data_IF_681686246038
#
_entry.id   IF_681686246038
#
_cell.length_a   1.000
_cell.length_b   1.000
_cell.length_c   1.000
_cell.angle_alpha   90.00
_cell.angle_beta   90.00
_cell.angle_gamma   90.00
#
_symmetry.space_group_name_H-M   'P 1'
#
loop_
_entity.id
_entity.type
_entity.pdbx_description
1 polymer ?
#
# COMPACT_ATOMS: atom_id res chain seq x y z
N UNK A 1 26.52 -15.26 -17.65
CA UNK A 1 26.95 -13.78 -17.45
C UNK A 1 25.49 -13.03 -16.77
N UNK A 2 26.11 -12.16 -16.08
CA UNK A 2 24.72 -11.20 -15.55
C UNK A 2 24.98 -10.03 -16.29
N UNK A 3 23.36 -8.99 -16.65
CA UNK A 3 23.25 -8.28 -17.32
C UNK A 3 22.05 -7.30 -16.69
N UNK A 4 22.21 -5.76 -16.50
CA UNK A 4 21.48 -5.28 -15.74
C UNK A 4 20.83 -3.80 -16.65
N UNK A 5 19.68 -3.69 -16.60
CA UNK A 5 19.23 -2.17 -17.10
C UNK A 5 18.49 -1.88 -16.32
N UNK A 6 18.38 -0.72 -16.06
CA UNK A 6 18.09 0.72 -15.50
C UNK A 6 17.39 1.62 -16.81
N UNK A 7 15.32 1.84 -16.13
CA UNK A 7 14.78 2.88 -16.64
C UNK A 7 13.95 3.58 -16.29
N UNK A 8 13.76 5.05 -16.49
CA UNK A 8 13.05 6.07 -15.88
C UNK A 8 11.92 6.00 -16.19
N UNK A 9 10.60 6.25 -15.82
CA UNK A 9 9.28 6.48 -16.42
C UNK A 9 8.71 7.69 -14.79
N UNK A 10 7.43 7.98 -16.26
CA UNK A 10 7.16 9.03 -15.36
C UNK A 10 5.32 9.02 -16.30
N UNK A 11 4.62 9.29 -15.50
CA UNK A 11 3.10 8.51 -15.87
C UNK A 11 2.54 9.94 -15.24
N UNK A 12 1.77 10.70 -16.09
CA UNK A 12 0.67 11.73 -15.36
C UNK A 12 0.06 11.02 -14.88
N UNK A 13 -0.81 11.83 -13.67
CA UNK A 13 -1.72 11.35 -12.55
C UNK A 13 -2.83 12.22 -12.76
N UNK A 14 -4.26 11.26 -11.82
CA UNK A 14 -5.75 12.07 -12.32
C UNK A 14 -4.92 13.51 -11.56
N UNK A 15 -6.29 14.75 -11.95
CA UNK A 15 -6.13 15.91 -11.55
C UNK A 15 -6.31 16.13 -9.94
N UNK A 16 -6.75 15.50 -8.97
CA UNK A 16 -7.13 15.06 -8.12
C UNK A 16 -6.73 14.71 -7.03
N UNK A 17 -5.26 13.79 -6.82
CA UNK A 17 -4.56 12.99 -6.43
C UNK A 17 -3.68 14.29 -5.44
N UNK A 18 -3.90 14.33 -4.07
CA UNK A 18 -3.10 15.26 -2.70
C UNK A 18 -3.02 14.07 -2.06
N UNK A 19 -1.72 14.08 -1.90
CA UNK A 19 -1.10 13.34 -0.77
C UNK A 19 -0.07 14.60 0.25
N UNK A 20 -0.27 14.78 1.83
CA UNK A 20 -0.16 15.39 2.17
C UNK A 20 -0.10 17.14 2.26
N UNK A 21 -1.06 17.08 1.72
CA UNK A 21 -1.26 18.58 1.17
C UNK A 21 -0.28 19.33 0.00
N UNK A 22 0.30 18.10 -0.39
CA UNK A 22 0.55 18.15 -1.72
C UNK A 22 0.41 17.26 -3.10
N UNK A 23 -0.13 18.39 -4.13
CA UNK A 23 -0.63 17.48 -5.59
C UNK A 23 0.20 17.27 -6.48
N UNK A 24 0.45 15.69 -6.30
CA UNK A 24 1.00 15.05 -7.27
C UNK A 24 0.55 15.28 -8.82
N UNK A 25 1.13 15.92 -9.29
CA UNK A 25 0.72 15.92 -11.33
C UNK A 25 1.12 14.92 -12.16
N UNK A 26 2.32 14.22 -11.57
CA UNK A 26 2.98 12.73 -12.36
C UNK A 26 3.68 11.69 -11.27
N UNK A 27 3.88 10.59 -11.60
CA UNK A 27 4.13 9.76 -10.74
C UNK A 27 5.49 9.31 -11.39
N UNK A 28 6.30 9.18 -10.86
CA UNK A 28 8.03 9.04 -11.45
C UNK A 28 8.49 7.36 -10.43
N UNK A 29 9.38 7.17 -11.00
CA UNK A 29 10.12 6.04 -10.30
C UNK A 29 11.37 5.06 -11.87
N UNK A 30 11.70 4.14 -10.93
CA UNK A 30 12.56 3.55 -11.76
C UNK A 30 12.00 1.90 -12.01
N UNK A 31 12.61 1.34 -12.98
CA UNK A 31 12.68 0.04 -12.74
C UNK A 31 14.39 -0.55 -13.07
N UNK A 32 14.49 -1.60 -12.72
CA UNK A 32 15.45 -2.59 -12.67
C UNK A 32 15.17 -3.36 -13.24
N UNK A 33 16.06 -4.06 -14.45
CA UNK A 33 15.92 -5.63 -15.30
C UNK A 33 17.49 -5.93 -14.76
N UNK A 34 17.06 -6.96 -14.28
CA UNK A 34 18.60 -8.26 -13.92
C UNK A 34 18.08 -9.34 -14.97
N UNK A 35 19.17 -10.28 -15.63
CA UNK A 35 19.43 -11.02 -16.42
C UNK A 35 20.58 -11.90 -16.14
N UNK A 36 19.97 -13.75 -15.62
CA UNK A 36 21.40 -14.25 -15.13
C UNK A 36 21.27 -15.21 -16.03
N UNK A 37 22.26 -15.25 -17.57
CA UNK A 37 21.58 -16.99 -18.45
C UNK A 37 19.84 -16.13 -18.76
N UNK A 38 19.14 -17.17 -18.92
CA UNK A 38 18.19 -17.34 -18.99
C UNK A 38 16.67 -16.62 -18.96
N UNK A 39 17.25 -16.74 -17.38
CA UNK A 39 16.36 -16.17 -16.12
C UNK A 39 16.58 -14.41 -16.20
N UNK A 40 15.17 -13.90 -15.64
CA UNK A 40 15.01 -12.61 -15.72
C UNK A 40 14.48 -12.16 -14.59
N UNK A 41 14.30 -10.74 -14.07
CA UNK A 41 13.39 -10.58 -13.09
C UNK A 41 13.66 -9.28 -12.86
N UNK A 42 12.41 -8.27 -12.55
CA UNK A 42 11.96 -7.25 -12.94
C UNK A 42 11.77 -6.36 -11.56
N UNK A 43 12.19 -5.39 -10.92
CA UNK A 43 11.94 -4.35 -9.64
C UNK A 43 11.39 -2.95 -10.11
N UNK A 44 10.48 -2.75 -9.25
CA UNK A 44 9.89 -1.29 -9.63
C UNK A 44 10.81 -0.23 -8.54
N UNK A 45 11.37 0.50 -8.29
CA UNK A 45 11.74 1.54 -7.22
C UNK A 45 11.03 2.59 -7.59
N UNK A 46 10.25 3.06 -6.48
CA UNK A 46 9.40 4.27 -6.93
C UNK A 46 8.94 4.85 -5.42
N UNK A 47 10.19 5.60 -4.99
CA UNK A 47 9.97 6.32 -3.59
C UNK A 47 8.77 7.27 -3.36
N UNK A 48 7.99 7.52 -2.65
CA UNK A 48 6.52 8.02 -3.04
C UNK A 48 6.90 9.83 -2.20
N UNK A 49 7.09 10.72 -3.19
CA UNK A 49 7.26 12.33 -2.17
C UNK A 49 6.21 12.34 -1.10
N UNK A 50 7.28 13.15 0.00
CA UNK A 50 6.62 13.51 0.82
C UNK A 50 6.41 12.08 2.02
N UNK A 51 6.44 10.65 1.81
CA UNK A 51 6.40 9.13 2.49
C UNK A 51 7.80 9.23 2.59
N UNK A 52 8.31 8.39 1.33
CA UNK A 52 9.87 8.24 1.24
C UNK A 52 10.80 8.81 1.80
N UNK A 53 11.59 8.10 2.91
CA UNK A 53 13.30 8.81 3.01
C UNK A 53 13.92 9.74 2.26
N UNK A 54 14.32 8.67 0.90
CA UNK A 54 14.85 8.85 -0.48
C UNK A 54 14.34 9.95 -1.36
N UNK A 55 14.85 10.89 -1.98
CA UNK A 55 14.64 10.87 -3.51
C UNK A 55 14.61 9.99 -4.27
N UNK A 56 14.13 10.30 -5.53
CA UNK A 56 14.48 9.32 -6.79
C UNK A 56 16.08 9.71 -7.29
N UNK A 57 16.20 11.05 -6.69
CA UNK A 57 18.24 10.97 -7.56
C UNK A 57 19.00 10.33 -6.47
N UNK A 58 18.33 10.04 -5.07
CA UNK A 58 19.64 9.28 -4.19
C UNK A 58 19.05 7.47 -4.13
N UNK A 59 17.85 7.41 -4.85
CA UNK A 59 17.54 6.33 -5.48
C UNK A 59 17.86 5.63 -6.61
N UNK A 60 17.97 6.45 -7.77
CA UNK A 60 19.00 6.08 -8.73
C UNK A 60 20.61 5.73 -8.35
N UNK A 61 20.76 6.61 -7.58
CA UNK A 61 22.69 6.59 -7.47
C UNK A 61 22.59 5.21 -6.82
N UNK A 62 22.22 4.99 -5.50
CA UNK A 62 21.87 3.92 -5.03
C UNK A 62 21.92 2.30 -6.03
N UNK A 63 20.76 2.63 -6.80
CA UNK A 63 20.22 1.77 -7.84
C UNK A 63 21.57 1.55 -8.74
N UNK A 64 22.14 2.33 -9.20
CA UNK A 64 23.27 2.22 -9.91
C UNK A 64 24.26 1.55 -9.43
N UNK A 65 25.17 1.68 -8.37
CA UNK A 65 25.93 1.58 -7.50
C UNK A 65 25.98 0.03 -7.22
N UNK A 66 24.94 -0.33 -6.80
CA UNK A 66 24.46 -1.60 -6.42
C UNK A 66 24.28 -2.65 -7.92
N UNK A 67 23.56 -2.38 -8.96
CA UNK A 67 23.54 -3.39 -9.75
C UNK A 67 24.94 -2.97 -10.89
N UNK A 68 25.79 -2.11 -10.69
CA UNK A 68 27.02 -2.56 -11.45
C UNK A 68 27.94 -3.62 -10.43
N UNK A 69 27.99 -3.52 -9.58
CA UNK A 69 28.44 -4.77 -8.49
C UNK A 69 27.81 -5.88 -8.28
N UNK A 70 26.56 -6.51 -8.71
CA UNK A 70 26.15 -7.54 -8.77
C UNK A 70 26.15 -7.97 -10.59
N UNK A 71 26.69 -7.30 -11.44
CA UNK A 71 26.75 -7.36 -13.04
C UNK A 71 28.05 -7.81 -12.61
N UNK A 72 29.31 -7.16 -12.38
CA UNK A 72 30.65 -7.94 -12.04
C UNK A 72 30.75 -8.97 -11.37
N UNK A 73 29.66 -9.36 -10.56
CA UNK A 73 29.79 -10.97 -10.25
C UNK A 73 29.83 -10.55 -8.39
N UNK A 74 29.38 -9.93 -7.94
CA UNK A 74 29.78 -9.49 -6.53
C UNK A 74 28.34 -9.85 -5.93
N UNK A 75 27.71 -10.01 -5.07
CA UNK A 75 26.94 -10.11 -3.62
C UNK A 75 26.53 -9.20 -3.48
N UNK A 76 26.38 -7.65 -3.52
CA UNK A 76 25.98 -6.39 -2.94
C UNK A 76 25.17 -6.34 -2.05
N UNK A 77 25.50 -5.67 -0.66
CA UNK A 77 24.38 -6.00 0.31
C UNK A 77 23.35 -5.15 0.06
N UNK A 78 22.37 -5.00 0.57
CA UNK A 78 21.23 -4.13 0.12
C UNK A 78 21.65 -2.47 0.59
N UNK A 79 21.15 -1.08 -0.13
CA UNK A 79 22.05 0.09 0.31
C UNK A 79 21.00 0.51 1.35
N UNK A 80 19.96 -0.09 2.24
CA UNK A 80 19.37 0.19 2.75
C UNK A 80 18.45 1.21 3.18
N UNK A 81 18.08 1.98 1.99
CA UNK A 81 17.15 2.74 1.42
C UNK A 81 15.79 2.19 0.81
N UNK A 82 14.81 1.52 1.43
CA UNK A 82 13.73 1.29 1.37
C UNK A 82 12.94 1.04 0.41
N UNK A 83 12.78 2.37 -0.38
CA UNK A 83 12.26 1.61 -1.76
C UNK A 83 13.19 0.51 -2.90
N UNK A 84 14.72 1.27 -2.96
CA UNK A 84 15.88 0.63 -3.41
C UNK A 84 15.92 -0.86 -3.32
N UNK A 85 15.79 -1.06 -1.60
CA UNK A 85 15.64 -2.51 -1.37
C UNK A 85 14.71 -3.51 -1.33
N UNK A 86 13.70 -2.58 -1.55
CA UNK A 86 12.48 -3.42 -1.98
C UNK A 86 11.93 -3.79 -3.47
N UNK A 87 12.44 -2.81 -4.55
CA UNK A 87 12.44 -3.17 -6.00
C UNK A 87 14.19 -4.13 -6.77
N UNK A 88 14.97 -4.04 -5.72
CA UNK A 88 15.67 -4.73 -5.59
C UNK A 88 15.85 -6.49 -5.62
N UNK A 89 15.02 -6.37 -3.68
CA UNK A 89 14.61 -7.75 -4.13
C UNK A 89 13.67 -8.47 -4.36
N UNK A 90 12.49 -7.77 -5.13
CA UNK A 90 11.64 -8.25 -6.14
C UNK A 90 12.40 -8.66 -7.35
N UNK A 91 13.82 -7.97 -8.13
CA UNK A 91 13.81 -8.46 -8.81
C UNK A 91 15.01 -9.64 -9.09
N UNK A 92 15.28 -9.50 -7.63
CA UNK A 92 16.02 -11.06 -7.17
C UNK A 92 15.06 -12.25 -6.97
N UNK A 93 13.70 -12.12 -6.43
CA UNK A 93 13.28 -12.61 -6.17
C UNK A 93 12.29 -13.37 -7.46
N UNK A 94 12.11 -12.62 -8.59
CA UNK A 94 11.53 -12.60 -9.71
C UNK A 94 12.95 -13.75 -10.60
N UNK A 95 14.36 -13.31 -10.35
CA UNK A 95 14.96 -13.59 -10.94
C UNK A 95 15.43 -15.28 -10.63
N UNK A 96 15.11 -15.56 -9.15
CA UNK A 96 15.73 -16.95 -8.90
C UNK A 96 14.49 -17.79 -8.86
N UNK A 97 13.13 -17.06 -8.96
CA UNK A 97 11.80 -18.51 -8.64
C UNK A 97 11.06 -17.57 -7.50
N UNK A 98 11.90 -17.17 -6.83
CA UNK A 98 11.19 -17.76 -5.21
C UNK A 98 9.72 -16.08 -5.06
N UNK A 99 9.31 -15.62 -5.59
CA UNK A 99 8.18 -14.63 -5.83
C UNK A 99 7.26 -15.53 -7.04
N UNK A 100 5.87 -15.84 -6.26
CA UNK A 100 5.17 -16.90 -7.19
C UNK A 100 4.57 -16.15 -8.24
N UNK A 101 4.66 -17.01 -9.26
CA UNK A 101 4.44 -16.05 -10.99
C UNK A 101 2.63 -15.83 -11.11
N UNK A 102 1.79 -16.60 -9.92
CA UNK A 102 0.00 -16.15 -9.70
C UNK A 102 -0.12 -15.39 -8.39
N UNK A 103 -1.36 -14.97 -8.39
CA UNK A 103 -2.22 -14.35 -7.63
C UNK A 103 -3.63 -13.81 -8.07
N UNK A 104 -4.43 -13.84 -6.76
CA UNK A 104 -5.96 -13.61 -6.97
C UNK A 104 -6.46 -12.27 -7.50
N UNK A 105 -5.25 -11.33 -7.40
CA UNK A 105 -5.41 -10.10 -7.74
C UNK A 105 -6.41 -9.31 -7.43
N UNK A 106 -6.80 -9.99 -6.21
CA UNK A 106 -8.42 -8.61 -5.83
C UNK A 106 -7.59 -8.07 -4.57
N UNK A 107 -8.34 -6.59 -4.86
CA UNK A 107 -7.91 -5.66 -4.43
C UNK A 107 -9.21 -4.89 -3.50
N UNK A 108 -8.76 -4.51 -2.73
CA UNK A 108 -9.90 -3.75 -1.94
C UNK A 108 -10.30 -2.22 -2.02
N UNK A 109 -11.37 -1.65 -2.75
CA UNK A 109 -11.89 -1.08 -3.44
C UNK A 109 -11.16 0.45 -2.68
N UNK A 110 -10.83 1.06 -3.13
CA UNK A 110 -10.29 2.69 -2.80
C UNK A 110 -11.79 3.53 -2.97
N UNK A 111 -12.73 3.61 -2.15
CA UNK A 111 -14.00 4.77 -2.56
C UNK A 111 -13.81 6.07 -2.11
N UNK A 112 -13.86 7.03 -3.10
CA UNK A 112 -14.46 8.14 -2.88
C UNK A 112 -15.21 8.55 -3.71
N UNK A 113 -15.98 9.99 -3.54
CA UNK A 113 -16.65 10.17 -4.05
C UNK A 113 -18.34 9.99 -3.45
N UNK A 114 -19.66 10.17 -4.12
CA UNK A 114 -20.79 10.67 -3.61
C UNK A 114 -21.30 9.45 -2.82
N UNK A 115 -21.54 8.77 -1.65
CA UNK A 115 -22.32 8.16 -0.90
C UNK A 115 -23.48 6.88 -1.95
N UNK A 116 -24.11 8.06 -2.27
CA UNK A 116 -25.20 7.33 -3.07
C UNK A 116 -24.57 6.30 -4.27
N UNK A 117 -23.51 6.76 -5.01
CA UNK A 117 -22.52 6.01 -6.07
C UNK A 117 -21.78 4.71 -5.13
N UNK A 118 -21.49 4.96 -4.47
CA UNK A 118 -20.62 4.30 -3.47
C UNK A 118 -21.35 2.76 -3.85
N UNK A 119 -22.65 3.47 -2.57
CA UNK A 119 -23.81 2.23 -2.68
C UNK A 119 -23.68 1.23 -3.73
N UNK A 120 -24.43 1.31 -4.69
CA UNK A 120 -24.44 0.59 -5.72
C UNK A 120 -23.31 -0.04 -6.06
N UNK A 121 -22.15 0.36 -6.16
CA UNK A 121 -21.28 -0.26 -6.66
C UNK A 121 -20.49 -1.03 -5.23
N UNK A 122 -20.52 -0.93 -4.21
CA UNK A 122 -20.51 -1.70 -3.17
C UNK A 122 -21.48 -2.77 -2.84
N UNK A 123 -22.72 -2.39 -3.47
CA UNK A 123 -24.14 -3.82 -2.95
C UNK A 123 -23.52 -4.58 -4.06
N UNK A 124 -23.21 -4.54 -5.27
CA UNK A 124 -22.75 -5.30 -6.47
C UNK A 124 -21.71 -6.14 -6.21
N UNK A 125 -20.94 -5.88 -5.36
CA UNK A 125 -20.10 -6.46 -4.99
C UNK A 125 -19.98 -7.92 -5.22
N UNK A 126 -19.66 -8.64 -5.54
CA UNK A 126 -19.15 -10.12 -6.01
C UNK A 126 -18.21 -10.53 -4.56
N UNK A 127 -18.43 -11.62 -3.64
CA UNK A 127 -17.74 -12.25 -2.56
C UNK A 127 -17.60 -11.89 -1.41
N UNK A 128 -16.58 -11.74 -0.77
CA UNK A 128 -16.35 -10.97 0.46
C UNK A 128 -16.48 -9.33 0.13
N UNK A 129 -17.30 -8.69 0.91
CA UNK A 129 -17.18 -7.15 0.82
C UNK A 129 -16.52 -6.07 1.34
N UNK A 130 -14.84 -5.97 1.13
CA UNK A 130 -14.22 -5.23 1.98
C UNK A 130 -14.07 -4.05 0.91
N UNK A 131 -14.14 -3.06 1.66
CA UNK A 131 -13.94 -1.56 1.22
C UNK A 131 -13.08 -0.60 1.82
N UNK A 132 -12.35 0.35 1.41
CA UNK A 132 -11.33 1.60 2.16
C UNK A 132 -12.33 2.53 1.59
N UNK A 133 -12.00 3.59 2.53
CA UNK A 133 -12.52 4.52 2.57
C UNK A 133 -11.59 5.93 3.68
N UNK A 134 -11.07 6.83 2.51
CA UNK A 134 -10.38 7.41 3.40
C UNK A 134 -11.32 8.81 4.27
N UNK A 135 -11.30 8.99 5.44
CA UNK A 135 -11.87 9.51 6.31
C UNK A 135 -11.21 10.68 6.83
N UNK A 136 -11.35 11.80 7.52
CA UNK A 136 -10.95 13.19 7.73
C UNK A 136 -10.45 14.39 7.03
N UNK A 137 -10.96 14.35 5.84
CA UNK A 137 -10.95 14.98 4.73
C UNK A 137 -12.28 16.33 4.87
N UNK A 138 -13.38 15.68 5.68
CA UNK A 138 -14.54 16.36 5.92
C UNK A 138 -14.48 16.54 7.16
N UNK A 139 -15.95 16.87 7.55
CA UNK A 139 -16.19 16.92 9.07
C UNK A 139 -16.34 15.51 9.57
N UNK A 140 -15.61 15.37 10.83
CA UNK A 140 -15.79 13.85 11.55
C UNK A 140 -17.14 13.66 11.39
N UNK A 141 -18.19 14.15 12.06
CA UNK A 141 -19.73 13.73 11.78
C UNK A 141 -20.48 13.63 10.46
N UNK A 142 -20.51 13.93 9.44
CA UNK A 142 -19.94 13.60 8.35
C UNK A 142 -19.60 11.82 7.67
N UNK A 143 -18.31 11.92 8.15
CA UNK A 143 -17.46 10.72 7.97
C UNK A 143 -18.50 9.60 8.66
N UNK A 144 -18.71 10.00 9.90
CA UNK A 144 -19.37 9.17 11.05
C UNK A 144 -20.83 8.47 9.90
N UNK A 145 -21.03 9.64 9.65
CA UNK A 145 -22.86 9.48 9.17
C UNK A 145 -22.61 8.75 8.10
N UNK A 146 -22.03 8.91 7.17
CA UNK A 146 -21.42 8.14 5.77
C UNK A 146 -20.96 6.59 6.22
N UNK A 147 -20.15 6.20 7.05
CA UNK A 147 -19.79 5.10 7.22
C UNK A 147 -21.05 4.36 8.23
N UNK A 148 -21.49 4.72 8.37
CA UNK A 148 -22.89 4.18 9.08
C UNK A 148 -24.28 4.15 8.13
N UNK A 149 -24.08 4.97 7.30
CA UNK A 149 -25.35 4.88 5.87
C UNK A 149 -24.63 3.35 5.34
N UNK A 150 -23.61 3.22 5.09
CA UNK A 150 -22.89 2.51 4.23
C UNK A 150 -23.51 1.03 5.02
N UNK A 151 -22.70 0.90 6.47
CA UNK A 151 -23.19 -0.25 7.07
C UNK A 151 -24.19 -0.88 7.59
N UNK A 152 -25.53 0.17 7.75
CA UNK A 152 -26.67 -0.45 7.44
C UNK A 152 -27.30 -1.06 6.38
N UNK A 153 -27.02 0.02 5.25
CA UNK A 153 -27.47 -0.50 3.93
C UNK A 153 -26.99 -1.85 3.57
N UNK A 154 -25.95 -2.05 3.47
CA UNK A 154 -24.89 -3.10 2.96
C UNK A 154 -24.51 -4.39 4.60
N UNK A 155 -25.92 -5.23 5.07
CA UNK A 155 -25.01 -5.83 6.24
C UNK A 155 -23.62 -6.67 5.89
N UNK A 156 -23.58 -7.18 4.63
CA UNK A 156 -22.16 -8.04 4.87
C UNK A 156 -20.92 -7.20 4.73
N UNK A 157 -21.23 -5.67 4.28
CA UNK A 157 -19.83 -4.87 4.45
C UNK A 157 -19.16 -4.88 5.50
N UNK A 158 -17.68 -4.60 5.38
CA UNK A 158 -16.85 -4.71 6.03
C UNK A 158 -15.60 -3.54 5.58
N UNK A 159 -15.57 -2.30 6.36
CA UNK A 159 -15.28 -1.16 5.98
C UNK A 159 -13.70 -0.84 6.74
N UNK A 160 -12.59 -0.63 6.12
CA UNK A 160 -11.29 -0.12 7.07
C UNK A 160 -11.42 1.52 6.21
N UNK A 161 -10.86 2.13 7.43
CA UNK A 161 -11.01 3.47 7.33
C UNK A 161 -9.26 3.73 7.89
N UNK A 162 -9.30 5.06 6.78
CA UNK A 162 -8.07 5.74 6.95
C UNK A 162 -8.29 7.00 7.25
N UNK A 163 -8.13 7.82 8.32
CA UNK A 163 -7.84 9.31 8.44
C UNK A 163 -6.50 9.90 8.56
N UNK A 164 -5.52 9.20 8.23
CA UNK A 164 -3.98 9.62 8.32
C UNK A 164 -3.94 10.70 8.80
N UNK A 165 -3.87 10.09 10.14
CA UNK A 165 -3.71 10.72 11.84
C UNK A 165 -4.43 12.63 12.24
N UNK A 166 -5.59 12.83 11.12
CA UNK A 166 -5.93 13.84 10.77
C UNK A 166 -6.97 14.46 12.41
N UNK A 167 -7.67 13.57 13.08
CA UNK A 167 -7.96 14.05 14.39
C UNK A 167 -7.50 14.12 15.23
N UNK A 168 -8.13 15.00 16.20
CA UNK A 168 -8.18 15.48 17.76
C UNK A 168 -9.29 14.51 18.34
N UNK A 169 -8.63 13.99 19.56
CA UNK A 169 -9.45 13.42 20.26
C UNK A 169 -11.14 13.25 20.40
N UNK A 170 -11.55 15.35 20.52
CA UNK A 170 -12.79 15.22 19.95
C UNK A 170 -13.38 15.26 18.68
N UNK A 171 -12.66 14.86 17.64
CA UNK A 171 -13.35 14.76 16.26
C UNK A 171 -13.53 13.11 16.15
N UNK A 172 -12.32 12.73 16.50
CA UNK A 172 -12.64 11.12 16.56
C UNK A 172 -13.56 10.31 17.49
N UNK A 173 -13.72 11.22 18.57
CA UNK A 173 -15.31 10.82 19.36
C UNK A 173 -16.51 11.34 18.40
N UNK A 174 -16.69 12.56 17.85
CA UNK A 174 -17.72 13.33 16.96
C UNK A 174 -17.69 11.88 15.76
N UNK A 175 -16.60 11.88 15.40
CA UNK A 175 -17.06 10.52 14.07
C UNK A 175 -17.83 9.14 14.85
N UNK A 176 -17.26 8.67 15.91
CA UNK A 176 -18.20 7.69 16.92
C UNK A 176 -19.45 7.93 16.91
N UNK A 177 -19.41 8.51 17.27
CA UNK A 177 -21.13 9.32 17.76
C UNK A 177 -22.39 8.86 16.96
N UNK A 178 -21.74 9.26 15.36
CA UNK A 178 -22.48 8.93 14.63
C UNK A 178 -22.53 7.17 13.82
N UNK A 179 -21.70 6.42 14.35
CA UNK A 179 -21.73 5.09 14.06
C UNK A 179 -22.23 4.32 14.99
N UNK A 180 -23.59 3.93 14.95
CA UNK A 180 -24.75 2.78 15.30
C UNK A 180 -23.48 1.73 15.97
N UNK A 181 -23.38 1.83 17.49
CA UNK A 181 -22.64 0.70 18.19
C UNK A 181 -22.47 -0.68 17.73
N UNK A 182 -24.12 -1.26 17.11
CA UNK A 182 -24.60 -2.62 17.07
C UNK A 182 -23.32 -2.79 15.11
N UNK A 183 -22.92 -1.55 14.69
CA UNK A 183 -22.47 -1.77 13.69
C UNK A 183 -20.80 -1.57 13.26
N UNK A 184 -19.98 -1.03 15.00
CA UNK A 184 -18.76 -0.64 14.47
C UNK A 184 -17.76 -1.89 14.75
N UNK A 185 -18.33 -3.41 14.95
CA UNK A 185 -17.37 -4.73 14.75
C UNK A 185 -17.06 -4.89 13.04
N UNK A 186 -17.84 -4.00 12.30
CA UNK A 186 -17.81 -4.20 10.82
C UNK A 186 -16.74 -3.05 10.43
N UNK A 187 -16.99 -2.29 11.06
CA UNK A 187 -15.06 -1.62 10.90
C UNK A 187 -14.11 -2.50 11.14
N UNK A 188 -13.39 -2.85 9.76
CA UNK A 188 -12.19 -3.98 10.54
C UNK A 188 -11.44 -3.39 10.75
N UNK A 189 -10.69 -1.81 10.67
CA UNK A 189 -10.26 -0.99 11.73
C UNK A 189 -9.96 0.17 10.66
N UNK A 190 -9.69 0.90 11.69
CA UNK A 190 -9.20 3.00 11.41
C UNK A 190 -7.79 2.48 11.73
N UNK A 191 -7.36 3.72 10.16
CA UNK A 191 -5.66 3.31 10.27
C UNK A 191 -5.86 4.99 10.91
N UNK A 192 -4.66 4.82 12.04
CA UNK A 192 -4.11 5.98 12.59
C UNK A 192 -5.16 7.64 12.85
N UNK A 193 -6.42 7.09 13.27
CA UNK A 193 -7.32 7.89 13.60
C UNK A 193 -6.87 9.70 14.18
N UNK A 194 -5.85 9.59 15.35
CA UNK A 194 -5.37 10.49 15.53
C UNK A 194 -3.93 10.94 15.54
N UNK A 195 -3.28 12.40 16.05
CA UNK A 195 -2.59 12.34 15.84
C UNK A 195 -0.97 11.38 16.79
N UNK A 196 -1.29 10.99 17.69
CA UNK A 196 -0.52 10.34 18.83
C UNK A 196 -1.08 9.04 19.06
N UNK A 197 -0.18 8.03 18.72
CA UNK A 197 -0.62 6.77 19.25
C UNK A 197 -1.58 6.36 20.48
N UNK A 198 -1.05 7.38 21.28
CA UNK A 198 -1.95 7.40 22.84
C UNK A 198 -3.07 7.84 22.77
N UNK A 199 -3.48 8.68 21.60
CA UNK A 199 -4.70 9.03 21.71
C UNK A 199 -5.75 7.97 20.75
N UNK A 200 -4.98 7.49 19.81
CA UNK A 200 -5.92 6.86 19.18
C UNK A 200 -5.86 5.20 20.13
N UNK A 201 -4.91 4.65 20.81
CA UNK A 201 -5.42 3.48 21.57
C UNK A 201 -6.57 3.86 23.01
N UNK A 202 -6.62 5.12 23.18
CA UNK A 202 -7.84 6.11 24.02
C UNK A 202 -8.92 5.67 23.41
N UNK A 203 -9.20 6.59 21.85
CA UNK A 203 -10.34 6.37 20.47
C UNK A 203 -10.86 4.51 20.68
N UNK A 204 -9.84 3.62 20.30
CA UNK A 204 -10.16 2.50 20.05
C UNK A 204 -10.49 1.69 21.64
N UNK A 205 -10.06 1.82 22.96
CA UNK A 205 -10.83 1.95 24.05
C UNK A 205 -11.86 2.06 24.39
N UNK A 206 -12.22 3.52 24.19
CA UNK A 206 -13.58 4.31 24.93
C UNK A 206 -14.58 3.61 23.65
N UNK A 207 -14.46 3.25 22.54
CA UNK A 207 -15.68 3.52 21.43
C UNK A 207 -15.18 1.91 21.13
N UNK A 208 -15.01 0.76 20.96
CA UNK A 208 -14.69 -0.18 20.69
C UNK A 208 -14.83 -0.43 19.47
N UNK A 209 -14.38 0.89 18.23
CA UNK A 209 -14.12 0.45 16.94
C UNK A 209 -12.50 0.26 17.12
N UNK A 210 -12.48 -0.48 16.38
CA UNK A 210 -10.62 -1.10 15.96
C UNK A 210 -10.02 -0.11 15.38
N UNK A 211 -8.84 -0.24 15.46
CA UNK A 211 -7.64 0.75 15.08
C UNK A 211 -6.43 -0.40 14.44
N UNK A 212 -6.09 0.27 13.23
CA UNK A 212 -4.72 -0.51 12.69
C UNK A 212 -3.49 0.89 12.70
N UNK A 213 -2.21 0.37 12.59
CA UNK A 213 -1.22 1.11 12.38
C UNK A 213 -0.56 1.06 11.15
N UNK A 214 -0.19 2.35 10.71
CA UNK A 214 0.38 2.42 9.20
C UNK A 214 1.82 2.92 9.55
N UNK A 215 1.50 4.59 9.38
CA UNK A 215 2.83 5.42 9.48
C UNK A 215 3.49 4.93 11.37
N UNK A 216 2.72 4.67 11.92
CA UNK A 216 3.97 4.26 13.38
C UNK A 216 5.05 2.84 13.73
N UNK A 217 4.44 1.76 12.38
CA UNK A 217 5.27 1.08 11.78
C UNK A 217 6.73 1.67 11.64
N UNK A 218 7.05 2.77 10.93
CA UNK A 218 8.22 3.37 10.38
C UNK A 218 8.61 4.50 11.64
N UNK A 219 8.28 4.40 12.31
CA UNK A 219 9.00 5.21 13.74
C UNK A 219 9.62 4.64 14.52
N UNK A 220 10.92 5.09 14.44
CA UNK A 220 11.90 4.57 15.23
C UNK A 220 11.49 3.89 16.72
N UNK A 221 10.38 4.72 17.62
CA UNK A 221 10.23 4.16 18.99
C UNK A 221 9.32 3.19 18.57
N UNK A 222 8.62 2.55 17.29
CA UNK A 222 7.77 1.32 16.81
C UNK A 222 8.30 0.08 17.58
N UNK A 223 6.97 -0.50 18.75
CA UNK A 223 7.36 -1.64 19.42
C UNK A 223 6.72 -2.88 19.30
N UNK A 224 6.57 -3.78 18.67
CA UNK A 224 6.01 -5.48 18.73
C UNK A 224 5.16 -5.45 19.60
N UNK A 225 4.10 -5.03 19.87
CA UNK A 225 3.42 -5.30 21.48
C UNK A 225 1.75 -5.19 20.93
N UNK A 226 0.95 -6.49 22.11
CA UNK A 226 -0.02 -7.04 22.11
C UNK A 226 -1.10 -5.05 22.38
N UNK A 227 -1.64 -4.55 22.11
CA UNK A 227 -2.31 -3.30 22.30
C UNK A 227 -3.96 -3.67 22.68
N UNK A 228 -5.11 -3.54 23.59
CA UNK A 228 -6.55 -3.51 23.10
C UNK A 228 -6.91 -2.32 22.41
N UNK A 229 -7.55 -2.84 21.19
CA UNK A 229 -8.07 -1.93 20.37
C UNK A 229 -7.60 -2.39 18.68
N UNK A 230 -6.29 -2.28 19.04
CA UNK A 230 -5.15 -2.87 17.59
C UNK A 230 -5.62 -4.24 17.70
N UNK A 231 -6.31 -4.05 16.34
CA UNK A 231 -6.84 -5.34 15.33
C UNK A 231 -5.80 -5.40 14.01
N UNK A 232 -4.47 -4.81 13.19
CA UNK A 232 -4.31 -4.83 12.26
C UNK A 232 -3.13 -4.01 12.22
N UNK A 233 -1.99 -4.22 10.96
CA UNK A 233 -1.10 -3.38 10.48
C UNK A 233 -1.43 -3.01 9.29
N UNK A 234 -0.71 -1.98 8.81
CA UNK A 234 -0.83 -1.80 7.20
C UNK A 234 0.94 -1.61 6.93
N UNK A 235 1.39 -2.72 6.06
CA UNK A 235 2.14 -2.56 5.56
C UNK A 235 2.63 -2.46 4.47
N UNK A 236 3.41 -0.92 4.06
CA UNK A 236 3.63 -0.31 2.35
C UNK A 236 5.06 -0.85 1.99
N UNK A 237 5.39 -2.22 1.60
CA UNK A 237 6.65 -2.66 0.94
C UNK A 237 7.72 -1.61 0.49
N UNK A 238 6.92 -0.48 -0.34
CA UNK A 238 7.97 0.75 -0.90
C UNK A 238 8.58 1.17 0.28
N UNK A 239 7.56 1.89 1.19
CA UNK A 239 8.42 2.01 2.29
C UNK A 239 8.81 1.25 3.73
N UNK A 240 8.61 0.38 3.31
CA UNK A 240 9.02 -0.79 4.10
C UNK A 240 10.42 -1.10 4.39
N UNK A 241 10.86 -1.75 3.10
CA UNK A 241 12.08 -2.34 2.61
C UNK A 241 12.07 -3.63 1.84
N UNK A 242 12.99 -4.60 1.82
CA UNK A 242 13.21 -5.49 1.10
C UNK A 242 11.82 -6.64 2.00
N UNK A 243 12.01 -7.05 0.74
CA UNK A 243 10.49 -8.58 0.66
C UNK A 243 11.02 -9.53 1.97
N UNK A 244 12.39 -9.66 2.37
CA UNK A 244 12.46 -10.47 3.77
C UNK A 244 11.92 -9.57 4.82
N UNK A 245 12.16 -8.23 4.88
CA UNK A 245 11.69 -7.32 6.12
C UNK A 245 10.25 -7.05 6.29
N UNK A 246 9.48 -7.16 4.67
CA UNK A 246 8.24 -6.94 4.37
C UNK A 246 7.62 -8.52 5.02
N UNK A 247 8.25 -9.94 5.10
CA UNK A 247 7.91 -11.16 5.62
C UNK A 247 8.22 -10.92 7.11
N UNK A 248 9.35 -10.40 7.48
CA UNK A 248 9.59 -10.37 9.07
C UNK A 248 8.24 -9.68 9.77
N UNK A 249 7.91 -8.50 8.97
CA UNK A 249 6.87 -7.30 9.50
C UNK A 249 5.97 -8.10 10.06
N UNK A 250 5.03 -8.62 8.70
CA UNK A 250 4.12 -9.65 8.25
C UNK A 250 4.04 -10.68 9.25
N UNK A 251 5.06 -11.79 9.76
CA UNK A 251 5.27 -13.05 10.71
C UNK A 251 4.92 -11.80 12.28
N UNK A 252 5.53 -10.44 12.72
CA UNK A 252 5.77 -10.11 14.01
C UNK A 252 4.42 -9.94 13.96
N UNK A 253 2.93 -9.25 12.98
CA UNK A 253 2.02 -8.95 13.70
C UNK A 253 1.18 -10.40 13.60
N UNK A 254 1.27 -11.42 12.51
CA UNK A 254 0.95 -12.61 13.04
C UNK A 254 0.81 -13.33 14.31
N UNK A 255 1.94 -12.93 14.75
CA UNK A 255 2.36 -13.53 16.24
C UNK A 255 1.87 -12.79 17.16
N UNK A 256 1.58 -11.76 17.34
CA UNK A 256 0.59 -10.90 18.15
C UNK A 256 -0.54 -11.27 17.95
N UNK A 257 -1.70 -12.11 16.57
CA UNK A 257 -2.77 -12.17 16.66
C UNK A 257 -3.50 -10.85 15.37
N UNK A 258 -2.79 -10.43 14.92
CA UNK A 258 -3.17 -9.12 13.95
C UNK A 258 -3.07 -9.27 12.51
N UNK A 259 -4.22 -8.84 12.10
CA UNK A 259 -4.37 -8.67 10.60
C UNK A 259 -3.14 -7.76 10.27
N UNK A 260 -2.26 -8.55 8.97
CA UNK A 260 -1.23 -7.85 8.13
C UNK A 260 -2.47 -7.62 6.87
N UNK A 261 -1.85 -6.30 6.56
CA UNK A 261 -2.52 -5.89 5.11
C UNK A 261 -1.41 -5.10 4.42
N UNK A 262 -1.09 -5.63 2.90
CA UNK A 262 0.30 -5.29 2.03
C UNK A 262 -1.16 -4.52 1.60
N UNK A 263 -0.62 -3.36 1.14
CA UNK A 263 -1.10 -2.06 0.59
C UNK A 263 0.16 -1.26 -0.46
N UNK A 264 -0.75 -0.32 -1.48
CA UNK A 264 0.77 0.39 -2.24
C UNK A 264 0.54 1.44 -1.40
N UNK A 265 2.15 2.31 -2.64
CA UNK A 265 2.57 3.28 -2.24
C UNK A 265 2.17 3.62 -3.56
N UNK A 266 1.44 3.73 -4.79
CA UNK A 266 1.10 4.12 -5.69
C UNK A 266 2.32 3.78 -6.81
N UNK A 267 2.65 2.38 -6.83
CA UNK A 267 3.06 2.19 -7.91
C UNK A 267 2.98 1.37 -9.11
N UNK A 268 3.47 1.52 -10.17
CA UNK A 268 3.06 1.45 -11.35
C UNK A 268 1.98 0.15 -11.67
N UNK A 269 1.57 -0.84 -12.42
CA UNK A 269 1.14 -1.75 -12.61
C UNK A 269 2.01 -2.95 -12.42
N UNK A 270 3.21 -2.83 -12.81
CA UNK A 270 4.07 -3.84 -12.44
C UNK A 270 4.62 -4.43 -11.49
N UNK A 271 4.58 -2.68 -10.07
CA UNK A 271 4.48 -2.60 -8.97
C UNK A 271 3.46 -3.60 -8.17
N UNK A 272 2.30 -3.61 -8.53
CA UNK A 272 1.45 -3.55 -8.06
C UNK A 272 1.19 -5.50 -8.46
N UNK A 273 1.36 -5.64 -9.36
CA UNK A 273 0.99 -6.43 -9.62
C UNK A 273 2.20 -7.77 -8.85
N UNK A 274 3.61 -7.28 -8.04
CA UNK A 274 4.40 -8.05 -7.44
C UNK A 274 3.91 -8.11 -6.24
N UNK A 275 3.40 -6.72 -5.92
CA UNK A 275 2.53 -6.39 -4.47
C UNK A 275 0.98 -7.87 -4.15
N UNK A 276 0.85 -7.53 -5.47
CA UNK A 276 -0.25 -9.24 -5.39
C UNK A 276 0.21 -10.33 -4.49
N UNK A 277 1.07 -10.69 -5.51
CA UNK A 277 2.26 -12.27 -5.23
C UNK A 277 2.48 -12.15 -3.85
N UNK A 278 3.10 -11.28 -3.54
CA UNK A 278 3.79 -10.86 -2.22
C UNK A 278 2.46 -11.08 -1.31
N UNK A 279 1.72 -10.55 -1.52
CA UNK A 279 0.36 -10.74 -0.62
C UNK A 279 -0.59 -12.19 -0.50
N UNK A 280 -0.02 -12.68 -1.86
CA UNK A 280 -0.81 -13.82 -1.69
C UNK A 280 0.32 -15.10 -1.45
N UNK A 281 1.88 -14.84 -0.83
CA UNK A 281 2.56 -15.65 -0.57
C UNK A 281 2.39 -15.74 0.62
N UNK A 282 2.41 -13.77 1.74
CA UNK A 282 2.23 -13.77 2.99
C UNK A 282 1.19 -13.88 3.86
N UNK A 283 0.02 -13.39 3.40
CA UNK A 283 -1.53 -13.02 3.68
C UNK A 283 -2.27 -13.54 2.69
N UNK A 284 -2.34 -14.64 2.65
CA UNK A 284 -3.30 -15.01 1.47
C UNK A 284 -4.79 -15.08 1.93
N UNK A 285 -4.68 -14.96 2.78
CA UNK A 285 -6.39 -14.93 3.65
C UNK A 285 -6.80 -13.16 3.88
N UNK A 286 -5.53 -12.70 3.37
CA UNK A 286 -6.48 -11.14 4.04
C UNK A 286 -6.05 -9.88 2.02
N UNK A 287 -7.65 -9.95 1.95
CA UNK A 287 -7.64 -9.03 0.96
C UNK A 287 -6.49 -7.32 0.79
N UNK A 288 -5.59 -7.65 -0.25
CA UNK A 288 -4.44 -6.23 -0.08
C UNK A 288 -5.15 -5.14 -0.42
N UNK A 289 -4.60 -3.95 0.03
CA UNK A 289 -4.87 -2.54 -0.27
C UNK A 289 -4.23 -1.95 -1.71
N UNK A 290 -4.62 -2.30 -2.47
CA UNK A 290 -3.57 -2.09 -4.09
C UNK A 290 -4.42 -1.61 -5.44
N UNK A 291 -5.91 -0.57 -4.68
CA UNK A 291 -6.61 -0.22 -5.50
C UNK A 291 -6.24 1.33 -5.96
N UNK A 292 -4.97 1.38 -6.76
CA UNK A 292 -4.43 2.88 -6.78
C UNK A 292 -3.80 2.85 -8.04
N UNK A 293 -3.75 1.77 -8.98
CA UNK A 293 -4.25 2.23 -10.82
C UNK A 293 -4.43 3.24 -10.93
N UNK A 294 -5.66 3.20 -11.23
CA UNK A 294 -6.98 4.47 -11.91
C UNK A 294 -6.36 5.73 -11.34
N UNK A 295 -5.66 6.14 -10.62
CA UNK A 295 -4.67 7.21 -10.04
C UNK A 295 -3.85 8.06 -11.26
N UNK A 296 -3.45 6.54 -12.27
CA UNK A 296 -2.64 7.58 -13.36
C UNK A 296 -3.54 7.08 -14.44
N UNK A 297 -2.49 7.27 -15.36
CA UNK A 297 -3.42 7.08 -16.95
C UNK A 297 -2.73 6.11 -17.44
N UNK A 298 -1.93 5.48 -17.30
CA UNK A 298 -1.16 4.18 -17.85
C UNK A 298 -0.60 2.80 -17.49
N UNK A 299 -0.48 2.00 -17.88
CA UNK A 299 0.16 0.92 -17.15
C UNK A 299 1.85 0.95 -17.63
N UNK A 300 2.13 -0.03 -16.83
CA UNK A 300 3.95 -0.07 -17.25
C UNK A 300 4.00 -1.58 -17.78
N UNK A 301 4.62 -2.09 -18.61
CA UNK A 301 5.41 -3.37 -18.76
C UNK A 301 4.03 -4.43 -18.87
N UNK A 302 3.98 -4.75 -17.39
CA UNK A 302 3.01 -5.66 -16.86
C UNK A 302 1.57 -5.36 -16.02
N UNK A 303 0.50 -5.43 -17.33
CA UNK A 303 -0.52 -5.28 -16.90
C UNK A 303 -1.46 -5.91 -15.60
N UNK A 304 -2.09 -4.91 -14.78
CA UNK A 304 -3.34 -5.75 -13.88
C UNK A 304 -4.40 -6.09 -14.70
N UNK A 305 -4.50 -7.71 -14.13
CA UNK A 305 -5.54 -8.29 -14.87
C UNK A 305 -7.26 -7.47 -14.79
N UNK A 306 -7.94 -7.63 -15.44
CA UNK A 306 -8.96 -6.95 -15.87
C UNK A 306 -8.93 -4.72 -15.99
N UNK A 307 -8.04 -4.57 -15.78
CA UNK A 307 -7.63 -2.80 -15.56
C UNK A 307 -7.91 -2.71 -17.37
N UNK A 308 -8.11 -1.10 -17.59
CA UNK A 308 -8.50 -1.13 -18.91
C UNK A 308 -7.52 -0.18 -19.56
N UNK A 309 -6.90 0.56 -18.75
CA UNK A 309 -6.42 1.64 -18.78
C UNK A 309 -4.74 0.83 -19.49
N UNK A 310 -4.31 1.66 -20.95
CA UNK A 310 -3.23 1.62 -21.96
C UNK A 310 -2.36 1.21 -20.83
N UNK A 311 -1.74 0.02 -21.45
CA UNK A 311 0.27 -0.52 -21.27
C UNK A 311 0.91 -0.26 -22.10
N UNK A 312 2.00 0.52 -21.41
CA UNK A 312 3.43 0.59 -22.52
C UNK A 312 3.86 -0.10 -22.33
N UNK A 313 5.01 -0.79 -23.46
CA UNK A 313 6.10 -1.42 -22.74
C UNK A 313 7.32 -0.57 -23.01
N UNK A 314 8.28 -1.32 -22.73
CA UNK A 314 10.19 -1.19 -22.90
C UNK A 314 10.04 0.27 -23.60
N UNK A 315 9.37 -0.10 -24.69
CA UNK A 315 10.08 1.46 -25.57
C UNK A 315 9.68 2.58 -25.24
N UNK A 316 8.62 2.60 -24.15
CA UNK A 316 8.00 3.77 -23.64
C UNK A 316 8.70 4.34 -22.62
N UNK A 317 10.07 3.87 -21.85
CA UNK A 317 10.43 3.68 -20.80
C UNK A 317 12.27 5.00 -21.41
N UNK A 318 12.30 5.30 -20.39
CA UNK A 318 13.53 5.61 -20.59
C UNK A 318 15.06 4.84 -20.18
N UNK A 319 16.17 4.69 -21.22
CA UNK A 319 16.66 3.67 -20.55
C UNK A 319 17.82 5.05 -19.91
N UNK A 320 18.54 4.08 -18.83
CA UNK A 320 19.30 5.06 -18.15
C UNK A 320 20.91 4.28 -18.20
N UNK A 321 20.56 3.19 -17.99
CA UNK A 321 21.84 1.73 -18.35
C UNK A 321 21.29 0.87 -18.92
#
# INVERSE_FOLDING_TARGET
>A
MRSVQIYRWQLPMDAGVVLRERRLKTRDGLFVHLQQGDRHGWGEISPLPGFSRESLEEAEAALRAWTLAWRDGEAPLLPGLPAVDFGISCALAELDGSLPEEADYRAAPLCTGDPDELFAVLAAMPGEKVAKIKVGLYEAVRDGMVANLLLEAIPDLRLRLDANRAWTPLKAQQFAKYVNPAYRDRIAFLEEPCKTRADSLAFARETGIAIAWDESLREDDFEWIAQPGVRAVVIKPTLTGSITKVREQVEAAHALGLTAVISSSIESSLGLTQLARIAAQFTPGTVPGLDTLNLMQAQLLRPWPGNTLPCRDREALEPLL
#
